data_IF_026004108853
#
_entry.id   IF_026004108853
#
_cell.length_a   1.000
_cell.length_b   1.000
_cell.length_c   1.000
_cell.angle_alpha   90.00
_cell.angle_beta   90.00
_cell.angle_gamma   90.00
#
_symmetry.space_group_name_H-M   'P 1'
#
loop_
_entity.id
_entity.type
_entity.pdbx_description
1 polymer ?
#
# COMPACT_ATOMS: atom_id res chain seq x y z
N UNK A 1 25.62 -2.14 -0.24
CA UNK A 1 24.63 -2.38 1.19
C UNK A 1 23.64 -1.48 1.34
N UNK A 2 22.85 -2.18 1.90
CA UNK A 2 21.46 -0.85 2.16
C UNK A 2 21.88 -0.66 3.49
N UNK A 3 21.93 0.76 4.41
CA UNK A 3 22.34 1.03 5.44
C UNK A 3 21.67 0.55 6.76
N UNK A 4 20.05 0.27 6.54
CA UNK A 4 19.76 -0.81 7.45
C UNK A 4 18.85 -2.12 6.83
N UNK A 5 18.90 -3.33 7.48
CA UNK A 5 18.10 -4.42 7.22
C UNK A 5 16.74 -4.46 7.96
N UNK A 6 16.97 -3.54 9.40
CA UNK A 6 15.37 -3.67 10.35
C UNK A 6 14.51 -2.54 8.97
N UNK A 7 15.11 -1.69 8.68
CA UNK A 7 14.14 -0.76 7.95
C UNK A 7 13.24 -1.14 7.02
N UNK A 8 14.08 -2.05 6.18
CA UNK A 8 13.72 -3.02 5.38
C UNK A 8 12.32 -3.59 6.38
N UNK A 9 12.81 -4.92 6.93
CA UNK A 9 11.76 -5.43 7.29
C UNK A 9 10.05 -4.58 8.03
N UNK A 10 10.76 -3.23 8.57
CA UNK A 10 9.79 -2.39 9.27
C UNK A 10 8.93 -1.79 8.02
N UNK A 11 9.44 -1.78 6.49
CA UNK A 11 8.58 -1.30 5.56
C UNK A 11 7.86 -2.68 5.09
N UNK A 12 8.48 -3.53 4.98
CA UNK A 12 7.70 -4.75 4.71
C UNK A 12 6.45 -4.77 5.38
N UNK A 13 6.70 -4.85 6.83
CA UNK A 13 5.47 -5.62 7.88
C UNK A 13 4.63 -4.14 7.55
N UNK A 14 5.11 -2.83 7.43
CA UNK A 14 3.89 -1.95 7.20
C UNK A 14 3.28 -2.11 5.77
N UNK A 15 3.97 -2.35 4.86
CA UNK A 15 3.58 -2.28 3.63
C UNK A 15 2.37 -3.77 3.59
N UNK A 16 2.55 -4.63 3.92
CA UNK A 16 2.37 -5.54 4.14
C UNK A 16 0.81 -5.48 5.16
N UNK A 17 0.50 -4.99 5.79
CA UNK A 17 -0.53 -4.62 6.37
C UNK A 17 -1.57 -3.85 6.08
N UNK A 18 -0.54 -2.56 5.95
CA UNK A 18 -1.22 -1.71 5.10
C UNK A 18 -1.88 -1.85 3.33
N UNK A 19 -1.70 -2.94 3.15
CA UNK A 19 -2.21 -3.87 1.58
C UNK A 19 -3.07 -4.36 2.13
N UNK A 20 -3.72 -5.32 3.16
CA UNK A 20 -4.06 -6.47 3.50
C UNK A 20 -5.17 -5.51 4.23
N UNK A 21 -5.01 -4.28 4.88
CA UNK A 21 -6.13 -3.44 5.36
C UNK A 21 -7.01 -2.77 4.04
N UNK A 22 -6.34 -2.41 3.41
CA UNK A 22 -7.02 -1.90 2.15
C UNK A 22 -7.86 -2.59 1.42
N UNK A 23 -7.25 -4.06 1.00
CA UNK A 23 -7.92 -5.12 0.47
C UNK A 23 -9.13 -5.60 1.17
N UNK A 24 -9.28 -5.87 2.38
CA UNK A 24 -10.18 -6.23 2.82
C UNK A 24 -11.46 -5.15 3.31
N UNK A 25 -11.15 -3.49 3.14
CA UNK A 25 -11.66 -2.44 3.19
C UNK A 25 -12.50 -2.80 1.95
N UNK A 26 -12.17 -2.94 1.00
CA UNK A 26 -12.64 -2.69 -0.44
C UNK A 26 -13.21 -3.43 -1.13
N UNK A 27 -13.00 -5.00 -0.49
CA UNK A 27 -13.90 -6.18 -0.25
C UNK A 27 -15.10 -6.27 0.34
N UNK A 28 -15.57 -5.60 1.12
CA UNK A 28 -16.45 -5.04 2.20
C UNK A 28 -17.43 -4.26 1.43
N UNK A 29 -16.64 -2.92 1.34
CA UNK A 29 -17.31 -2.24 0.52
C UNK A 29 -17.99 -2.27 -0.98
N UNK A 30 -16.79 -3.14 -1.60
CA UNK A 30 -17.95 -3.77 -2.64
C UNK A 30 -18.64 -4.56 -3.20
N UNK A 31 -18.77 -5.51 -2.19
CA UNK A 31 -20.32 -6.43 -1.71
C UNK A 31 -20.91 -5.51 -1.49
N UNK A 32 -21.24 -4.58 0.02
CA UNK A 32 -22.20 -4.03 0.14
C UNK A 32 -22.92 -3.12 -1.02
N UNK A 33 -21.91 -2.47 -1.48
CA UNK A 33 -22.56 -1.43 -2.69
C UNK A 33 -22.96 -2.72 -3.87
N UNK A 34 -22.40 -3.40 -4.26
CA UNK A 34 -23.18 -4.36 -5.09
C UNK A 34 -24.31 -4.82 -5.17
N UNK A 35 -24.44 -5.84 -3.35
CA UNK A 35 -25.63 -5.91 -2.54
C UNK A 35 -26.69 -4.81 -2.81
N UNK A 36 -26.33 -4.19 -2.19
CA UNK A 36 -27.34 -2.67 -1.71
C UNK A 36 -27.79 -2.23 -3.18
N UNK A 37 -27.14 -2.12 -4.79
CA UNK A 37 -28.08 -1.42 -5.79
C UNK A 37 -28.47 -2.14 -6.10
N UNK A 38 -28.85 -3.98 -6.27
CA UNK A 38 -29.51 -4.61 -6.79
C UNK A 38 -30.49 -5.09 -6.16
N UNK A 39 -30.56 -4.83 -5.00
CA UNK A 39 -31.72 -4.72 -3.89
C UNK A 39 -33.07 -4.19 -4.07
N UNK A 40 -34.09 -5.27 -4.44
CA UNK A 40 -34.94 -5.46 -4.75
C UNK A 40 -36.36 -5.96 -3.83
N UNK A 41 -37.32 -5.14 -3.14
CA UNK A 41 -38.15 -5.68 -2.65
C UNK A 41 -39.14 -6.55 -3.06
N UNK A 42 -40.02 -6.65 -2.52
CA UNK A 42 -41.56 -7.86 -3.13
C UNK A 42 -41.99 -7.58 -3.79
N UNK A 43 -42.38 -5.93 -3.65
CA UNK A 43 -43.02 -5.26 -4.77
C UNK A 43 -42.62 -4.83 -6.21
N UNK A 44 -41.31 -5.35 -5.80
CA UNK A 44 -40.33 -4.80 -7.09
C UNK A 44 -39.71 -3.35 -6.99
N UNK A 45 -39.84 -2.39 -5.89
CA UNK A 45 -39.46 -1.14 -5.56
C UNK A 45 -37.52 -1.52 -4.88
N UNK A 46 -36.82 -0.59 -5.24
CA UNK A 46 -35.31 -0.62 -4.25
C UNK A 46 -35.71 -0.67 -3.56
N UNK A 47 -35.13 -1.10 -2.77
CA UNK A 47 -34.49 -1.63 -1.01
C UNK A 47 -34.00 -0.64 -0.48
N UNK A 48 -32.62 0.01 -1.06
CA UNK A 48 -31.88 1.53 -0.97
C UNK A 48 -31.73 2.15 -1.94
N UNK A 49 -31.73 3.28 -0.93
CA UNK A 49 -31.23 4.64 -1.80
C UNK A 49 -29.58 4.67 -1.99
N UNK A 50 -29.41 5.23 -2.97
CA UNK A 50 -27.87 5.56 -3.20
C UNK A 50 -26.87 6.16 -2.13
N UNK A 51 -28.21 6.98 -1.52
CA UNK A 51 -27.57 7.75 -0.05
C UNK A 51 -27.00 6.48 0.64
N UNK A 52 -28.06 6.04 1.15
CA UNK A 52 -27.85 4.73 2.23
C UNK A 52 -26.66 3.55 1.78
N UNK A 53 -26.52 3.37 0.80
CA UNK A 53 -25.07 2.71 0.00
C UNK A 53 -24.46 3.23 -0.01
N UNK A 54 -24.29 4.74 -0.15
CA UNK A 54 -22.91 5.79 0.59
C UNK A 54 -22.56 5.73 1.73
N UNK A 55 -23.57 5.89 2.44
CA UNK A 55 -23.41 6.36 4.05
C UNK A 55 -22.99 4.25 4.58
N UNK A 56 -23.00 3.50 3.99
CA UNK A 56 -23.00 1.97 4.62
C UNK A 56 -21.46 1.86 3.94
N UNK A 57 -21.11 2.40 3.27
CA UNK A 57 -19.42 2.22 2.39
C UNK A 57 -18.47 3.20 3.23
N UNK A 58 -18.96 4.39 4.16
CA UNK A 58 -18.09 5.08 4.45
C UNK A 58 -17.20 4.38 6.01
N UNK A 59 -17.10 3.68 6.54
CA UNK A 59 -16.64 2.48 7.22
C UNK A 59 -15.09 2.08 6.43
N UNK A 60 -15.78 1.39 5.54
CA UNK A 60 -14.66 0.69 4.63
C UNK A 60 -13.93 2.37 3.63
N UNK A 61 -14.31 3.06 3.86
CA UNK A 61 -13.09 4.58 3.32
C UNK A 61 -12.30 4.91 4.14
N UNK A 62 -12.27 4.76 5.49
CA UNK A 62 -11.88 5.25 6.41
C UNK A 62 -10.87 4.32 6.79
N UNK A 63 -10.88 2.70 7.15
CA UNK A 63 -9.92 1.86 6.97
C UNK A 63 -8.97 1.40 5.38
N UNK A 64 -9.71 1.63 4.78
CA UNK A 64 -9.03 2.25 3.16
C UNK A 64 -7.88 3.18 3.54
N UNK A 65 -8.16 4.19 4.12
CA UNK A 65 -7.51 5.39 4.54
C UNK A 65 -6.07 4.95 5.29
N UNK A 66 -6.69 4.66 6.14
CA UNK A 66 -5.60 3.84 7.50
C UNK A 66 -4.55 2.70 6.55
N UNK A 67 -5.21 1.92 6.10
CA UNK A 67 -4.57 0.94 5.58
C UNK A 67 -3.44 1.81 4.21
N UNK A 68 -3.75 2.77 3.46
CA UNK A 68 -3.24 3.29 2.38
C UNK A 68 -1.85 4.79 3.44
N UNK A 69 -2.31 4.78 4.79
CA UNK A 69 -0.95 5.22 5.49
C UNK A 69 -0.16 4.68 6.33
N UNK A 70 -0.59 3.81 6.06
CA UNK A 70 0.36 2.49 6.82
C UNK A 70 1.63 1.98 5.91
N UNK A 71 0.61 1.86 4.60
CA UNK A 71 1.39 1.46 3.52
C UNK A 71 2.66 2.72 2.97
N UNK A 72 2.26 3.94 3.38
CA UNK A 72 2.86 5.79 2.74
C UNK A 72 3.98 5.65 3.90
N UNK A 73 3.72 5.69 5.26
CA UNK A 73 4.57 5.33 6.15
C UNK A 73 5.89 4.48 5.98
N UNK A 74 5.41 3.23 5.03
CA UNK A 74 6.45 2.36 4.87
C UNK A 74 7.22 2.67 3.75
N UNK A 75 6.54 3.66 3.07
CA UNK A 75 7.78 4.40 2.35
C UNK A 75 8.23 5.28 2.71
N UNK A 76 8.32 6.06 3.60
CA UNK A 76 9.06 7.08 4.12
C UNK A 76 10.27 6.31 4.70
N UNK A 77 10.35 5.09 5.44
CA UNK A 77 11.03 4.31 6.09
C UNK A 77 12.09 4.05 4.85
N UNK A 78 11.28 3.90 3.68
CA UNK A 78 12.28 3.12 2.60
C UNK A 78 13.06 4.26 2.06
N UNK A 79 12.56 5.56 1.53
CA UNK A 79 13.04 6.75 1.52
C UNK A 79 14.36 7.22 2.51
N UNK A 80 14.03 7.18 3.56
CA UNK A 80 15.02 7.53 4.77
C UNK A 80 16.44 6.47 4.37
N UNK A 81 15.93 5.09 4.06
CA UNK A 81 17.22 3.95 3.84
C UNK A 81 17.66 4.33 3.21
N UNK A 82 17.08 4.84 1.99
CA UNK A 82 18.08 4.82 0.87
C UNK A 82 18.92 5.98 0.53
N UNK A 83 18.55 6.93 1.38
CA UNK A 83 18.81 8.59 1.68
C UNK A 83 20.42 8.35 2.41
N UNK A 84 19.86 7.24 3.61
CA UNK A 84 21.11 7.48 4.36
C UNK A 84 22.28 6.54 3.69
N UNK A 85 21.43 5.47 2.33
CA UNK A 85 22.56 4.73 1.53
C UNK A 85 23.58 5.36 0.84
N UNK A 86 22.73 6.01 0.30
CA UNK A 86 23.33 7.03 -0.60
C UNK A 86 24.61 8.25 -0.27
N UNK A 87 23.92 8.57 1.08
CA UNK A 87 25.12 9.44 1.62
C UNK A 87 26.13 9.20 2.01
N UNK A 88 26.07 7.92 2.58
CA UNK A 88 27.51 7.07 3.01
C UNK A 88 27.90 5.95 1.72
N UNK A 89 28.05 6.16 0.69
CA UNK A 89 28.32 5.60 -0.48
C UNK A 89 29.48 6.45 -0.93
N UNK A 90 31.11 5.65 -0.91
CA UNK A 90 31.92 6.59 -1.31
C UNK A 90 32.25 6.20 -2.81
N UNK A 91 31.91 7.60 -3.57
CA UNK A 91 32.09 7.80 -4.96
C UNK A 91 33.22 6.66 -5.76
N UNK A 92 34.70 6.44 -5.09
CA UNK A 92 35.04 6.11 -5.64
C UNK A 92 35.19 4.28 -5.94
N UNK A 93 34.74 3.79 -4.62
CA UNK A 93 34.18 2.03 -4.81
C UNK A 93 33.02 1.89 -5.54
N UNK A 94 31.99 2.84 -6.00
CA UNK A 94 31.25 2.65 -6.19
C UNK A 94 31.16 2.72 -8.18
N UNK A 95 32.09 3.14 -8.26
CA UNK A 95 33.17 3.59 -9.93
C UNK A 95 33.87 2.08 -9.94
N UNK A 96 34.43 1.96 -8.95
CA UNK A 96 35.38 0.57 -9.20
C UNK A 96 33.97 -0.54 -8.98
N UNK A 97 33.08 -0.76 -8.15
CA UNK A 97 32.38 -1.59 -8.33
C UNK A 97 31.71 -1.95 -9.48
N UNK A 98 31.00 -0.51 -10.26
CA UNK A 98 30.62 -0.43 -11.60
C UNK A 98 30.90 -1.06 -12.63
N UNK A 99 32.83 -0.40 -12.75
CA UNK A 99 33.79 -0.97 -13.59
C UNK A 99 34.26 -2.57 -13.39
N UNK A 100 33.93 -3.50 -12.32
CA UNK A 100 33.99 -4.65 -12.56
C UNK A 100 32.68 -5.44 -12.86
N UNK A 101 31.52 -4.55 -12.90
CA UNK A 101 30.21 -5.55 -13.56
C UNK A 101 30.47 -5.44 -14.38
N UNK A 102 30.73 -4.02 -15.50
CA UNK A 102 31.04 -4.48 -16.78
C UNK A 102 32.06 -5.35 -17.96
N UNK A 103 33.39 -5.74 -17.06
CA UNK A 103 34.27 -6.41 -17.28
C UNK A 103 34.11 -7.82 -17.01
N UNK A 104 33.20 -8.45 -16.51
CA UNK A 104 32.07 -9.55 -16.20
C UNK A 104 31.31 -9.98 -16.71
N UNK A 105 30.68 -9.15 -17.88
CA UNK A 105 29.92 -9.03 -18.67
C UNK A 105 30.12 -9.55 -19.55
N UNK A 106 31.42 -9.61 -19.95
CA UNK A 106 32.10 -9.83 -21.54
C UNK A 106 32.78 -11.17 -21.77
#
# INVERSE_FOLDING_TARGET
QMHSIGLINTHFWLATIGTVLYIASMWVNGITQGLMWRAINDDGTLTYSFVEALQASHPGFIVRALGGAFFASGMLFMAYNVWRTVRASNPAEAEAAAQIAVVGAH
#
